data_IF_898621683857
#
_entry.id   IF_898621683857
#
_cell.length_a   1.000
_cell.length_b   1.000
_cell.length_c   1.000
_cell.angle_alpha   90.00
_cell.angle_beta   90.00
_cell.angle_gamma   90.00
#
_symmetry.space_group_name_H-M   'P 1'
#
loop_
_entity.id
_entity.type
_entity.pdbx_description
1 polymer ?
#
# COMPACT_ATOMS: atom_id res chain seq x y z
N UNK A 1 11.85 -19.43 -3.25
CA UNK A 1 10.41 -19.29 -2.88
C UNK A 1 10.47 -17.93 -1.76
N UNK A 2 10.54 -16.82 -2.22
CA UNK A 2 10.39 -15.77 -1.18
C UNK A 2 8.96 -15.91 -0.65
N UNK A 3 8.90 -15.94 0.77
CA UNK A 3 7.49 -15.75 1.25
C UNK A 3 6.97 -14.53 1.30
N UNK A 4 6.00 -14.71 0.14
CA UNK A 4 5.34 -13.27 -0.18
C UNK A 4 3.80 -13.73 0.73
N UNK A 5 3.86 -12.70 1.69
CA UNK A 5 3.32 -12.32 2.02
C UNK A 5 1.94 -12.27 2.56
N UNK A 6 1.04 -13.02 3.73
CA UNK A 6 0.05 -12.94 4.44
C UNK A 6 -0.55 -11.85 4.24
N UNK A 7 0.19 -10.66 4.57
CA UNK A 7 -0.44 -8.81 4.55
C UNK A 7 -0.48 -8.34 3.02
N UNK A 8 0.14 -9.14 1.55
CA UNK A 8 -0.36 -8.67 0.69
C UNK A 8 -1.80 -9.39 0.11
N UNK A 9 -2.22 -10.43 1.11
CA UNK A 9 -3.84 -10.51 0.86
C UNK A 9 -4.62 -9.91 0.99
N UNK A 10 -4.25 -8.93 2.26
CA UNK A 10 -5.27 -8.07 3.30
C UNK A 10 -5.57 -6.93 2.22
N UNK A 11 -4.20 -6.54 1.39
CA UNK A 11 -4.62 -5.37 0.92
C UNK A 11 -4.93 -5.55 -0.67
N UNK A 12 -4.83 -6.64 -1.13
CA UNK A 12 -5.15 -7.22 -2.43
C UNK A 12 -6.70 -7.28 -2.14
N UNK A 13 -7.19 -7.81 -1.32
CA UNK A 13 -8.55 -7.86 -0.76
C UNK A 13 -9.39 -6.52 -1.22
N UNK A 14 -9.04 -5.78 -0.16
CA UNK A 14 -9.32 -4.62 -0.65
C UNK A 14 -8.95 -3.69 -1.31
N UNK A 15 -7.83 -3.44 -2.25
CA UNK A 15 -7.95 -3.16 -3.63
C UNK A 15 -8.96 -3.59 -4.62
N UNK A 16 -9.05 -5.00 -5.07
CA UNK A 16 -10.04 -6.05 -5.63
C UNK A 16 -11.38 -5.72 -5.29
N UNK A 17 -11.91 -4.91 -3.76
CA UNK A 17 -13.43 -4.57 -3.62
C UNK A 17 -13.43 -3.26 -4.43
N UNK A 18 -12.89 -3.03 -5.32
CA UNK A 18 -12.86 -1.61 -6.14
C UNK A 18 -14.05 -0.53 -5.86
N UNK A 19 -13.60 -0.35 -4.73
CA UNK A 19 -14.47 0.80 -3.92
C UNK A 19 -13.90 1.98 -3.92
N UNK A 20 -12.58 2.08 -4.77
CA UNK A 20 -11.24 3.25 -3.96
C UNK A 20 -11.18 4.52 -5.04
N UNK A 21 -11.65 4.73 -6.34
CA UNK A 21 -11.34 5.20 -7.61
C UNK A 21 -11.81 6.68 -7.20
N UNK A 22 -10.94 7.60 -7.34
CA UNK A 22 -10.88 8.73 -7.01
C UNK A 22 -10.97 9.12 -5.39
N UNK A 23 -10.57 8.29 -5.03
CA UNK A 23 -10.89 8.33 -3.30
C UNK A 23 -9.49 8.20 -2.51
N UNK A 24 -9.54 9.01 -1.13
CA UNK A 24 -8.53 8.61 -0.47
C UNK A 24 -8.42 6.96 0.24
N UNK A 25 -6.95 6.03 0.01
CA UNK A 25 -7.06 4.92 0.87
C UNK A 25 -6.31 4.78 2.32
N UNK A 26 -6.78 4.43 3.13
CA UNK A 26 -5.84 4.19 4.05
C UNK A 26 -5.52 2.48 4.21
N UNK A 27 -4.41 2.19 4.90
CA UNK A 27 -4.40 0.91 5.34
C UNK A 27 -3.04 0.62 6.17
N UNK A 28 -3.72 -0.45 7.34
CA UNK A 28 -3.11 -0.73 8.33
C UNK A 28 -2.60 -2.21 8.42
N UNK A 29 -1.17 -2.14 8.24
CA UNK A 29 -0.08 -3.28 8.68
C UNK A 29 0.37 -3.19 9.59
N UNK A 30 0.38 -4.59 10.25
CA UNK A 30 0.01 -5.10 11.67
C UNK A 30 1.19 -6.00 11.85
N UNK A 31 1.45 -7.12 11.06
CA UNK A 31 2.08 -8.23 10.79
C UNK A 31 3.86 -8.14 10.67
N UNK A 32 4.13 -7.47 9.26
CA UNK A 32 5.68 -7.58 9.18
C UNK A 32 5.52 -6.15 7.97
N UNK A 33 6.60 -5.39 8.12
CA UNK A 33 6.67 -4.33 7.55
C UNK A 33 6.69 -4.79 6.14
N UNK A 34 6.21 -3.73 4.93
CA UNK A 34 6.05 -3.42 3.53
C UNK A 34 7.34 -3.60 3.23
N UNK A 35 7.58 -4.58 2.21
CA UNK A 35 8.86 -4.92 1.92
C UNK A 35 9.11 -4.20 0.72
N UNK A 36 10.79 -3.58 -0.04
CA UNK A 36 11.06 -2.86 -0.88
C UNK A 36 10.12 -2.71 -1.85
N UNK A 37 10.52 -4.35 -2.35
CA UNK A 37 9.84 -4.87 -3.67
C UNK A 37 8.28 -3.81 -3.78
N UNK A 38 7.74 -4.87 -2.82
CA UNK A 38 6.18 -4.08 -2.70
C UNK A 38 5.92 -2.74 -2.51
N UNK A 39 6.82 -1.78 -2.38
CA UNK A 39 6.32 -0.54 -2.24
C UNK A 39 6.28 -0.10 -3.79
N UNK A 40 6.81 -0.99 -4.54
CA UNK A 40 6.84 -0.50 -6.22
C UNK A 40 5.63 -0.80 -7.07
N UNK A 41 5.47 -2.43 -6.47
CA UNK A 41 4.26 -3.14 -7.12
C UNK A 41 2.50 -2.01 -6.55
N UNK A 42 2.59 -2.22 -5.13
CA UNK A 42 1.62 -1.42 -4.55
C UNK A 42 1.78 0.31 -5.09
N UNK A 43 2.39 1.00 -4.79
CA UNK A 43 2.56 2.25 -5.96
C UNK A 43 1.71 2.04 -7.72
N UNK A 44 2.16 1.04 -8.40
CA UNK A 44 1.80 0.91 -9.76
C UNK A 44 0.24 0.39 -9.56
N UNK A 45 -0.28 -0.09 -8.63
CA UNK A 45 -1.97 -0.80 -8.62
C UNK A 45 -2.32 0.06 -7.81
N UNK A 46 -1.49 1.19 -7.53
CA UNK A 46 -2.65 2.54 -6.63
C UNK A 46 -3.02 3.38 -7.91
N UNK A 47 -2.11 3.67 -8.84
CA UNK A 47 -1.82 4.40 -9.59
C UNK A 47 -2.83 3.65 -11.04
N UNK A 48 -2.99 2.61 -11.18
CA UNK A 48 -4.09 1.90 -12.51
C UNK A 48 -5.22 2.10 -11.24
N UNK A 49 -5.62 2.00 -9.89
CA UNK A 49 -6.78 1.68 -10.07
C UNK A 49 -7.04 3.27 -9.50
N UNK A 50 -6.36 4.94 -10.10
CA UNK A 50 -7.22 5.79 -9.95
C UNK A 50 -7.06 6.21 -8.36
N UNK A 51 -6.12 5.82 -7.57
CA UNK A 51 -6.30 6.31 -6.02
C UNK A 51 -6.18 7.71 -6.39
N UNK A 52 -6.78 8.64 -5.40
CA UNK A 52 -6.18 10.09 -5.36
C UNK A 52 -4.77 10.16 -4.34
N UNK A 53 -5.12 9.43 -3.10
CA UNK A 53 -3.94 9.10 -2.19
C UNK A 53 -4.29 7.68 -1.00
N UNK A 54 -2.27 7.41 -1.44
CA UNK A 54 -2.66 5.94 -0.62
C UNK A 54 -1.51 5.98 0.47
N UNK A 55 -2.74 5.74 1.76
CA UNK A 55 -1.45 6.15 3.65
C UNK A 55 -1.30 4.77 3.87
N UNK A 56 0.05 4.41 4.04
CA UNK A 56 -0.25 2.73 4.64
C UNK A 56 0.13 3.17 6.81
N UNK A 57 0.08 2.36 7.21
CA UNK A 57 0.13 2.55 8.75
C UNK A 57 0.77 1.41 9.11
N UNK A 58 1.93 0.97 9.83
CA UNK A 58 2.80 -0.04 9.81
C UNK A 58 2.69 -0.19 11.19
N UNK A 59 2.13 -0.55 12.00
CA UNK A 59 2.30 -0.67 13.29
C UNK A 59 3.55 -1.25 14.11
N UNK A 60 4.05 -2.15 13.64
CA UNK A 60 4.39 -2.96 14.09
C UNK A 60 6.13 -2.05 13.84
N UNK A 61 6.26 -1.28 13.52
CA UNK A 61 7.47 -0.12 13.43
C UNK A 61 6.91 1.38 13.52
N UNK A 62 5.83 1.53 13.88
CA UNK A 62 5.35 2.53 13.63
C UNK A 62 5.27 3.41 12.92
N UNK A 63 5.66 2.83 11.99
CA UNK A 63 5.89 3.86 10.77
C UNK A 63 4.61 4.17 9.61
N UNK A 64 4.50 5.71 9.27
CA UNK A 64 3.33 5.71 8.37
C UNK A 64 3.91 5.67 6.79
N UNK A 65 3.93 5.33 5.95
CA UNK A 65 3.69 5.23 4.38
C UNK A 65 3.07 5.67 3.77
N UNK A 66 3.59 6.65 2.80
CA UNK A 66 2.28 7.40 1.65
C UNK A 66 2.62 7.32 0.21
N UNK A 67 1.65 7.74 -0.59
CA UNK A 67 1.56 7.02 -1.81
C UNK A 67 0.48 8.55 -2.43
N UNK A 68 1.20 9.12 -3.46
CA UNK A 68 0.27 9.78 -4.30
C UNK A 68 0.33 9.94 -5.87
N UNK A 69 -0.62 10.38 -6.55
CA UNK A 69 -0.17 10.27 -8.33
C UNK A 69 0.90 11.04 -8.52
N UNK A 70 1.76 9.63 -9.19
CA UNK A 70 3.12 10.76 -10.08
C UNK A 70 4.30 9.96 -9.13
N UNK A 71 4.15 9.10 -8.06
CA UNK A 71 5.15 8.50 -7.41
C UNK A 71 5.43 7.20 -7.93
N UNK A 72 6.49 6.82 -8.10
CA UNK A 72 7.21 5.91 -8.68
C UNK A 72 6.97 4.26 -7.52
N UNK A 73 7.06 4.95 -6.20
CA UNK A 73 6.86 4.15 -5.40
C UNK A 73 6.68 4.67 -4.13
N UNK A 74 5.81 3.76 -2.99
CA UNK A 74 5.35 4.56 -1.84
C UNK A 74 6.56 5.18 -0.96
N UNK A 75 6.49 5.41 -0.48
CA UNK A 75 7.45 6.48 0.55
C UNK A 75 7.01 6.47 1.80
N UNK A 76 8.32 6.65 3.12
CA UNK A 76 8.24 7.08 4.19
C UNK A 76 7.54 8.36 4.82
N UNK A 77 6.34 8.68 5.53
CA UNK A 77 6.32 10.41 6.14
C UNK A 77 6.87 10.25 7.22
N UNK A 78 8.34 11.14 7.23
CA UNK A 78 8.66 11.31 8.28
C UNK A 78 7.62 12.39 9.44
#
# INVERSE_FOLDING_TARGET
MATAHAEVGVIQQAFEQGIIKGRDMTLTVSLEPVCGFCKGDIAAMADKAGLKSLTIVEEKTNTILYWQPGMKSIKEKN
#
